data_IF_387016471949
#
_entry.id   IF_387016471949
#
_cell.length_a   1.000
_cell.length_b   1.000
_cell.length_c   1.000
_cell.angle_alpha   90.00
_cell.angle_beta   90.00
_cell.angle_gamma   90.00
#
_symmetry.space_group_name_H-M   'P 1'
#
loop_
_entity.id
_entity.type
_entity.pdbx_description
1 polymer ?
#
# COMPACT_ATOMS: atom_id res chain seq x y z
N UNK A 1 -43.68 37.17 -66.85
CA UNK A 1 -44.68 37.88 -65.48
C UNK A 1 -44.42 37.83 -64.38
N UNK A 2 -44.03 38.89 -63.29
CA UNK A 2 -43.80 38.91 -62.14
C UNK A 2 -44.43 38.38 -61.33
N UNK A 3 -43.86 38.19 -59.87
CA UNK A 3 -44.10 37.57 -58.49
C UNK A 3 -44.50 36.46 -57.84
N UNK A 4 -44.15 36.05 -56.88
CA UNK A 4 -43.80 36.89 -55.56
C UNK A 4 -42.38 37.27 -54.42
N UNK A 5 -41.64 37.60 -53.77
CA UNK A 5 -40.76 37.72 -52.80
C UNK A 5 -41.89 37.59 -51.87
N UNK A 6 -41.77 36.51 -51.05
CA UNK A 6 -41.87 36.67 -49.32
C UNK A 6 -40.80 35.87 -48.45
N UNK A 7 -40.22 36.56 -47.45
CA UNK A 7 -39.99 35.81 -46.39
C UNK A 7 -39.14 35.01 -45.59
N UNK A 8 -37.71 34.96 -45.71
CA UNK A 8 -36.75 35.19 -44.25
C UNK A 8 -37.40 34.45 -43.12
N UNK A 9 -36.58 33.23 -43.26
CA UNK A 9 -35.98 33.68 -41.38
C UNK A 9 -34.67 32.38 -41.51
N UNK A 10 -33.87 32.92 -41.01
CA UNK A 10 -32.95 32.01 -40.57
C UNK A 10 -32.82 30.83 -39.21
N UNK A 11 -32.55 29.35 -39.83
CA UNK A 11 -32.79 28.49 -38.77
C UNK A 11 -31.27 27.49 -38.70
N UNK A 12 -30.19 28.00 -37.89
CA UNK A 12 -29.43 27.56 -38.03
C UNK A 12 -29.52 26.09 -37.55
N UNK A 13 -28.61 24.69 -38.22
CA UNK A 13 -28.64 24.01 -38.08
C UNK A 13 -26.91 23.70 -37.36
N UNK A 14 -26.18 23.94 -36.48
CA UNK A 14 -25.30 23.29 -36.03
C UNK A 14 -25.17 22.11 -36.48
N UNK A 15 -24.23 21.43 -36.78
CA UNK A 15 -23.17 19.95 -36.89
C UNK A 15 -22.75 20.13 -35.49
N UNK A 16 -23.31 19.33 -34.54
CA UNK A 16 -23.42 18.09 -33.42
C UNK A 16 -23.30 16.91 -34.24
N UNK A 17 -21.96 15.88 -34.52
CA UNK A 17 -21.88 14.77 -34.52
C UNK A 17 -21.45 14.71 -33.23
N UNK A 18 -22.48 14.28 -32.82
CA UNK A 18 -22.04 12.68 -31.55
C UNK A 18 -20.93 12.08 -32.42
N UNK A 19 -19.84 11.96 -32.17
CA UNK A 19 -19.18 11.08 -32.56
C UNK A 19 -19.44 9.87 -31.11
N UNK A 20 -19.99 8.53 -31.10
CA UNK A 20 -19.70 8.10 -29.98
C UNK A 20 -18.62 7.01 -30.17
N UNK A 21 -17.29 7.77 -29.44
CA UNK A 21 -16.56 7.74 -29.04
C UNK A 21 -16.55 6.76 -27.34
N UNK A 22 -16.56 5.62 -27.85
CA UNK A 22 -16.39 4.50 -26.39
C UNK A 22 -15.10 4.80 -26.12
N UNK A 23 -14.95 5.87 -24.83
CA UNK A 23 -13.65 6.28 -24.16
C UNK A 23 -13.31 4.74 -24.14
N UNK A 24 -12.26 3.89 -24.38
CA UNK A 24 -11.95 3.01 -23.15
C UNK A 24 -11.92 2.76 -21.92
N UNK A 25 -12.87 2.51 -21.44
CA UNK A 25 -12.38 2.27 -19.80
C UNK A 25 -11.43 1.55 -19.60
N UNK A 26 -10.26 2.67 -19.24
CA UNK A 26 -8.73 2.32 -18.65
C UNK A 26 -9.56 2.23 -17.17
N UNK A 27 -9.71 0.12 -17.13
CA UNK A 27 -9.43 -0.13 -15.75
C UNK A 27 -7.70 0.30 -15.43
N UNK A 28 -8.09 1.14 -15.05
CA UNK A 28 -5.99 1.04 -14.06
C UNK A 28 -6.16 0.23 -13.15
N UNK A 29 -6.41 -0.90 -13.12
CA UNK A 29 -6.30 -2.17 -12.43
C UNK A 29 -4.60 -2.03 -11.90
N UNK A 30 -4.56 -0.91 -11.28
CA UNK A 30 -3.55 -1.56 -10.34
C UNK A 30 -3.42 -2.22 -9.17
N UNK A 31 -3.21 -3.55 -10.00
CA UNK A 31 -2.53 -4.51 -9.58
C UNK A 31 -1.82 -4.19 -8.85
N UNK A 32 -1.69 -3.46 -7.34
CA UNK A 32 -0.34 -2.85 -6.80
C UNK A 32 0.08 -4.60 -6.13
N UNK A 33 1.39 -4.12 -6.29
CA UNK A 33 2.37 -5.74 -6.22
C UNK A 33 2.11 -5.99 -4.87
N UNK A 34 2.25 -7.53 -4.65
CA UNK A 34 2.22 -7.83 -3.46
C UNK A 34 3.55 -7.46 -2.41
N UNK A 35 3.04 -7.00 -1.29
CA UNK A 35 3.41 -5.75 -0.27
C UNK A 35 4.39 -4.56 -1.21
N UNK A 36 3.74 -3.47 -1.37
CA UNK A 36 4.38 -2.24 -1.53
C UNK A 36 5.45 -1.56 -0.38
N UNK A 37 5.62 -1.80 0.64
CA UNK A 37 6.68 -1.66 1.45
C UNK A 37 6.82 -3.18 2.76
N UNK A 38 8.04 -3.22 3.18
CA UNK A 38 8.49 -4.43 3.99
C UNK A 38 8.11 -4.12 5.69
N UNK A 39 7.70 -4.72 6.11
CA UNK A 39 6.31 -5.41 7.59
C UNK A 39 6.88 -6.29 8.33
N UNK A 40 6.34 -6.43 9.77
CA UNK A 40 6.30 -7.25 10.45
C UNK A 40 5.25 -7.44 11.58
N UNK A 41 4.51 -7.95 11.42
CA UNK A 41 3.21 -8.60 11.77
C UNK A 41 3.43 -9.13 13.70
N UNK A 42 2.70 -7.94 14.54
CA UNK A 42 2.52 -8.03 16.15
C UNK A 42 1.28 -8.34 16.30
N UNK A 43 0.98 -8.92 16.77
CA UNK A 43 -0.66 -9.79 17.03
C UNK A 43 -1.83 -9.44 15.71
N UNK A 44 -2.39 -8.42 15.70
CA UNK A 44 -3.46 -7.90 15.31
C UNK A 44 -2.75 -6.53 13.93
N UNK A 45 -1.59 -5.96 14.38
CA UNK A 45 -1.26 -4.85 13.70
C UNK A 45 0.34 -5.25 12.67
N UNK A 46 -0.16 -4.36 11.80
CA UNK A 46 1.23 -4.45 11.11
C UNK A 46 2.52 -3.46 11.32
N UNK A 47 3.46 -3.35 11.23
CA UNK A 47 4.66 -2.50 11.80
C UNK A 47 5.33 -2.29 10.29
N UNK A 48 5.58 -1.24 9.99
CA UNK A 48 6.32 -1.26 8.66
C UNK A 48 7.56 -0.71 8.95
N UNK A 49 9.15 -1.84 8.59
CA UNK A 49 10.45 -1.76 9.07
C UNK A 49 10.62 -0.35 7.88
N UNK A 50 11.81 -0.04 9.32
CA UNK A 50 12.47 1.63 8.59
C UNK A 50 13.96 0.95 9.02
N UNK A 51 14.86 1.75 8.24
CA UNK A 51 16.33 1.57 8.78
C UNK A 51 16.48 2.81 9.50
N UNK A 52 15.98 3.27 10.50
CA UNK A 52 16.17 3.99 11.29
C UNK A 52 17.27 2.64 12.67
N UNK A 53 18.02 3.49 13.03
CA UNK A 53 18.53 2.59 14.04
C UNK A 53 18.23 3.30 15.08
N UNK A 54 18.35 2.48 16.23
CA UNK A 54 17.40 3.01 17.50
C UNK A 54 18.82 2.61 18.57
N UNK A 55 19.01 3.75 19.60
CA UNK A 55 20.15 3.24 20.53
C UNK A 55 19.43 2.20 21.30
N UNK A 56 20.43 1.38 22.30
CA UNK A 56 19.95 0.47 23.40
C UNK A 56 19.43 0.64 24.17
N UNK A 57 19.34 2.03 24.21
CA UNK A 57 18.47 2.78 25.78
C UNK A 57 16.90 2.48 25.27
N UNK A 58 16.44 2.67 24.05
CA UNK A 58 15.44 2.44 23.45
C UNK A 58 14.38 0.93 23.60
N UNK A 59 15.70 0.29 24.03
CA UNK A 59 14.99 -1.15 23.78
C UNK A 59 14.21 -1.59 25.08
N UNK A 60 13.38 -2.39 24.78
CA UNK A 60 12.36 -2.49 25.88
C UNK A 60 12.27 -4.05 25.86
N UNK A 61 10.71 -4.74 26.68
CA UNK A 61 10.92 -6.14 26.41
C UNK A 61 10.85 -6.86 25.85
N UNK A 62 11.51 -8.05 25.28
CA UNK A 62 10.74 -9.11 24.36
C UNK A 62 9.43 -9.17 24.04
N UNK A 63 9.40 -9.12 22.42
CA UNK A 63 7.98 -9.42 22.28
C UNK A 63 8.36 -10.95 21.65
N UNK A 64 9.04 -11.26 20.91
CA UNK A 64 9.12 -12.64 20.46
C UNK A 64 9.92 -12.29 19.21
N UNK A 65 9.83 -13.47 18.57
CA UNK A 65 10.50 -14.01 16.97
C UNK A 65 9.88 -13.89 16.04
N UNK A 66 10.32 -13.12 15.13
CA UNK A 66 9.77 -13.82 13.62
C UNK A 66 9.55 -15.24 13.45
N UNK A 67 8.26 -15.76 13.10
CA UNK A 67 8.29 -17.02 12.95
C UNK A 67 8.35 -17.70 11.23
N UNK A 68 7.80 -16.43 10.52
CA UNK A 68 7.78 -17.02 9.28
C UNK A 68 8.65 -15.55 8.48
N UNK A 69 8.76 -16.50 7.05
CA UNK A 69 9.62 -15.22 5.96
C UNK A 69 8.66 -15.63 4.72
N UNK A 70 7.32 -14.64 4.73
CA UNK A 70 5.85 -15.20 3.75
C UNK A 70 6.58 -14.66 2.43
N UNK A 71 7.72 -13.74 2.31
CA UNK A 71 8.19 -12.98 0.71
C UNK A 71 7.48 -14.21 -0.24
N UNK A 72 8.22 -15.45 -0.30
CA UNK A 72 7.54 -16.52 -0.93
C UNK A 72 6.13 -17.01 -1.42
N UNK A 73 5.46 -16.86 -0.44
CA UNK A 73 3.93 -17.42 -0.44
C UNK A 73 2.90 -16.03 -0.77
N UNK A 74 3.71 -14.77 -1.61
CA UNK A 74 2.90 -14.06 -2.25
C UNK A 74 2.09 -14.03 -3.72
N UNK A 75 2.15 -15.33 -3.41
CA UNK A 75 1.16 -15.81 -4.90
C UNK A 75 0.25 -16.54 -4.91
N UNK A 76 0.16 -16.74 -3.63
CA UNK A 76 -1.18 -17.81 -2.34
C UNK A 76 -2.18 -16.81 -2.20
N UNK A 77 -3.12 -17.15 -2.95
CA UNK A 77 -4.55 -16.27 -3.18
C UNK A 77 -4.97 -16.74 -1.63
N UNK A 78 -4.64 -17.85 -1.48
CA UNK A 78 -5.04 -17.78 0.36
C UNK A 78 -4.10 -17.79 1.82
N UNK A 79 -3.13 -16.92 1.74
CA UNK A 79 -2.26 -16.97 2.58
C UNK A 79 -2.85 -15.70 3.53
N UNK A 80 -2.79 -15.86 4.69
CA UNK A 80 -3.79 -14.96 5.54
C UNK A 80 -1.99 -14.98 6.55
N UNK A 81 -2.01 -13.68 6.75
CA UNK A 81 -0.76 -13.03 7.52
C UNK A 81 -1.37 -13.46 9.01
N UNK A 82 -0.12 -13.94 9.72
CA UNK A 82 -0.38 -14.18 11.11
C UNK A 82 0.39 -13.59 12.19
N UNK A 83 0.83 -13.77 13.56
CA UNK A 83 1.46 -12.79 14.45
C UNK A 83 2.84 -13.13 14.15
N UNK A 84 3.74 -12.58 14.42
CA UNK A 84 5.34 -12.91 13.91
C UNK A 84 5.82 -13.25 12.70
N UNK A 85 4.58 -12.98 11.56
CA UNK A 85 5.62 -13.15 10.12
C UNK A 85 5.93 -11.61 9.44
N UNK A 86 6.93 -11.66 8.83
CA UNK A 86 7.27 -10.34 8.05
C UNK A 86 7.72 -11.23 6.38
N UNK A 87 7.62 -9.67 5.73
CA UNK A 87 8.13 -10.38 4.18
C UNK A 87 9.43 -9.84 4.06
N UNK A 88 10.17 -9.54 5.17
CA UNK A 88 11.58 -8.92 5.06
C UNK A 88 12.53 -9.37 6.19
N UNK A 89 11.96 -9.56 7.10
CA UNK A 89 13.21 -10.33 8.17
C UNK A 89 13.25 -11.61 7.78
N UNK A 90 14.21 -12.27 8.44
CA UNK A 90 14.48 -13.63 8.67
C UNK A 90 13.94 -14.31 9.66
N UNK A 91 13.03 -15.34 9.53
CA UNK A 91 12.46 -16.29 10.95
C UNK A 91 14.24 -15.37 12.14
N UNK A 92 13.82 -16.33 13.44
CA UNK A 92 14.56 -15.62 14.50
C UNK A 92 15.03 -14.35 15.08
N UNK A 93 14.16 -13.82 13.71
CA UNK A 93 14.99 -11.99 14.37
C UNK A 93 14.16 -11.86 15.77
N UNK A 94 14.72 -11.07 16.34
CA UNK A 94 14.13 -10.77 17.74
C UNK A 94 13.43 -9.08 17.66
N UNK A 95 12.63 -9.34 18.45
CA UNK A 95 11.43 -8.03 18.08
C UNK A 95 11.15 -7.48 19.62
N UNK A 96 11.47 -6.06 20.04
CA UNK A 96 11.12 -5.26 21.23
C UNK A 96 10.32 -4.28 20.76
N UNK A 97 9.77 -4.34 22.64
CA UNK A 97 8.68 -2.68 22.61
C UNK A 97 9.68 -1.83 22.48
N UNK A 98 9.12 -0.46 22.17
CA UNK A 98 10.14 0.60 22.00
C UNK A 98 9.79 1.42 23.51
N UNK A 99 10.68 1.69 24.65
CA UNK A 99 10.80 2.09 25.70
C UNK A 99 9.87 3.54 25.69
N UNK A 100 10.16 4.22 25.14
CA UNK A 100 10.01 5.71 25.43
C UNK A 100 8.33 6.12 23.96
N UNK A 101 8.19 5.24 23.42
CA UNK A 101 7.06 5.38 21.92
C UNK A 101 6.17 3.60 21.59
N UNK A 102 5.02 3.93 22.07
CA UNK A 102 4.32 2.61 22.14
C UNK A 102 3.93 2.45 20.60
N UNK A 103 4.04 3.35 19.77
CA UNK A 103 3.50 2.80 18.14
C UNK A 103 4.54 2.30 17.62
N UNK A 104 5.78 2.08 18.24
CA UNK A 104 6.74 1.81 17.62
C UNK A 104 7.30 0.27 18.17
N UNK A 105 7.58 -0.25 17.77
CA UNK A 105 8.88 -1.83 18.00
C UNK A 105 10.34 -1.43 17.15
N UNK A 106 10.94 -2.36 18.03
CA UNK A 106 12.40 -2.58 17.44
C UNK A 106 12.34 -3.51 16.86
N UNK A 107 13.74 -4.27 16.01
CA UNK A 107 13.84 -5.10 15.69
C UNK A 107 15.43 -5.40 15.55
N UNK A 108 15.99 -6.65 15.54
CA UNK A 108 17.39 -6.82 15.90
C UNK A 108 18.03 -7.29 14.80
N UNK A 109 19.10 -6.67 13.98
CA UNK A 109 19.88 -7.30 13.32
C UNK A 109 21.40 -6.70 13.35
N UNK A 110 22.19 -8.03 13.00
CA UNK A 110 23.56 -7.80 13.79
C UNK A 110 24.13 -7.34 14.83
N UNK A 111 22.91 -7.61 15.69
CA UNK A 111 23.75 -6.53 16.96
C UNK A 111 22.90 -5.14 17.63
N UNK A 112 22.43 -4.55 16.14
CA UNK A 112 21.63 -3.53 16.47
C UNK A 112 20.43 -3.48 16.36
N UNK A 113 19.84 -1.92 16.79
CA UNK A 113 18.53 -2.17 17.00
C UNK A 113 17.50 -1.20 15.55
N UNK A 114 16.88 -1.30 15.14
CA UNK A 114 16.27 -0.66 14.57
C UNK A 114 14.34 -0.25 14.45
N UNK A 115 14.08 1.12 14.09
CA UNK A 115 12.97 0.84 14.53
C UNK A 115 11.61 0.54 13.07
N UNK A 116 10.68 -0.23 13.75
CA UNK A 116 9.16 -0.62 12.98
C UNK A 116 8.29 0.54 13.62
N UNK A 117 7.45 1.06 12.81
CA UNK A 117 6.68 1.75 13.26
C UNK A 117 4.98 1.13 12.80
N UNK A 118 4.55 1.63 13.57
CA UNK A 118 3.19 1.34 13.74
C UNK A 118 2.61 1.61 11.82
N UNK A 119 1.97 0.99 10.89
CA UNK A 119 1.00 1.80 10.27
C UNK A 119 -0.32 1.04 10.26
N UNK A 120 -1.18 2.46 10.11
CA UNK A 120 -2.73 3.05 10.29
C UNK A 120 -3.66 2.03 9.44
#
# INVERSE_FOLDING_TARGET
MLKKTIVITLLSLSLVGCASTKEPILIDSTEEASWAHEFVRVDETSFQLTQIEAEESAKGDLIGKVQRNIVDMDTDEELVEQHLDSNSLPPGTALYKHTENSSNILYELDGKYYIAEKKD
#
